data_IF_041156987222
#
_entry.id   IF_041156987222
#
_cell.length_a   1.000
_cell.length_b   1.000
_cell.length_c   1.000
_cell.angle_alpha   90.00
_cell.angle_beta   90.00
_cell.angle_gamma   90.00
#
_symmetry.space_group_name_H-M   'P 1'
#
loop_
_entity.id
_entity.type
_entity.pdbx_description
1 polymer ?
#
# COMPACT_ATOMS: atom_id res chain seq x y z
N UNK A 1 -30.02 15.72 -34.50
CA UNK A 1 -28.82 16.31 -34.05
C UNK A 1 -28.95 16.03 -32.50
N UNK A 2 -28.27 15.19 -31.96
CA UNK A 2 -27.24 14.88 -30.80
C UNK A 2 -26.59 15.60 -30.67
N UNK A 3 -26.48 16.68 -29.49
CA UNK A 3 -24.98 17.86 -29.73
C UNK A 3 -24.64 16.88 -28.34
N UNK A 4 -22.76 16.67 -29.12
CA UNK A 4 -22.43 16.15 -28.03
C UNK A 4 -21.74 17.48 -27.14
N UNK A 5 -21.76 16.74 -25.87
CA UNK A 5 -21.15 17.85 -25.15
C UNK A 5 -19.66 17.22 -24.66
N UNK A 6 -18.70 18.27 -24.70
CA UNK A 6 -17.53 17.91 -23.52
C UNK A 6 -17.62 17.22 -22.52
N UNK A 7 -17.41 15.57 -22.49
CA UNK A 7 -17.49 14.50 -21.60
C UNK A 7 -16.37 15.34 -20.76
N UNK A 8 -16.43 15.20 -19.38
CA UNK A 8 -15.65 15.62 -18.14
C UNK A 8 -15.25 14.45 -17.80
N UNK A 9 -14.03 14.27 -17.38
CA UNK A 9 -13.17 13.36 -16.69
C UNK A 9 -12.62 13.86 -15.51
N UNK A 10 -13.07 13.42 -13.86
CA UNK A 10 -12.78 13.99 -12.53
C UNK A 10 -12.46 12.55 -12.36
N UNK A 11 -11.32 12.83 -11.72
CA UNK A 11 -10.65 11.86 -10.82
C UNK A 11 -11.06 11.96 -9.24
N UNK A 12 -11.92 10.62 -9.11
CA UNK A 12 -13.39 11.01 -7.33
C UNK A 12 -11.76 10.27 -6.96
N UNK A 13 -11.48 9.55 -6.73
CA UNK A 13 -10.74 8.59 -5.74
C UNK A 13 -9.18 8.14 -6.15
N UNK A 14 -8.49 8.08 -5.55
CA UNK A 14 -6.94 7.29 -6.07
C UNK A 14 -6.64 6.17 -5.04
N UNK A 15 -6.39 5.05 -5.58
CA UNK A 15 -5.91 3.98 -4.55
C UNK A 15 -4.33 3.94 -4.65
N UNK A 16 -3.64 2.66 -4.38
CA UNK A 16 -2.18 2.03 -4.55
C UNK A 16 -2.42 1.41 -5.66
N UNK A 17 -3.39 0.81 -6.49
CA UNK A 17 -3.37 -0.39 -7.35
C UNK A 17 -4.88 -0.15 -7.90
N UNK A 18 -5.56 0.78 -7.70
CA UNK A 18 -6.90 1.14 -8.40
C UNK A 18 -7.17 2.89 -8.75
N UNK A 19 -7.62 3.19 -9.33
CA UNK A 19 -8.32 4.47 -9.43
C UNK A 19 -10.04 4.73 -9.84
N UNK A 20 -10.59 5.56 -9.24
CA UNK A 20 -12.04 5.79 -9.46
C UNK A 20 -11.84 7.11 -10.12
N UNK A 21 -12.60 6.95 -11.66
CA UNK A 21 -12.70 8.27 -12.32
C UNK A 21 -14.37 8.22 -12.83
N UNK A 22 -14.85 9.49 -12.35
CA UNK A 22 -15.88 9.76 -13.09
C UNK A 22 -16.13 9.98 -14.05
N UNK A 23 -16.99 10.48 -15.01
CA UNK A 23 -17.14 10.38 -16.04
C UNK A 23 -18.66 11.34 -16.42
N UNK A 24 -18.82 12.62 -16.78
CA UNK A 24 -20.17 13.19 -16.90
C UNK A 24 -20.08 14.06 -18.00
N UNK A 25 -20.87 14.55 -18.25
CA UNK A 25 -21.86 14.97 -19.92
C UNK A 25 -21.27 14.22 -21.11
N UNK A 26 -21.70 12.80 -20.52
CA UNK A 26 -21.32 11.67 -21.67
C UNK A 26 -22.57 12.12 -22.61
N UNK A 27 -22.55 12.33 -23.43
CA UNK A 27 -23.18 12.05 -24.94
C UNK A 27 -22.72 11.34 -26.16
N UNK A 28 -23.96 11.00 -26.48
CA UNK A 28 -23.48 9.47 -27.65
C UNK A 28 -23.95 8.39 -27.60
N UNK A 29 -23.61 7.72 -28.31
CA UNK A 29 -23.72 5.96 -28.13
C UNK A 29 -22.96 5.32 -27.43
N UNK A 30 -21.61 5.39 -27.48
CA UNK A 30 -20.78 4.51 -26.37
C UNK A 30 -19.69 5.79 -26.29
N UNK A 31 -18.78 5.73 -25.11
CA UNK A 31 -17.85 5.99 -24.57
C UNK A 31 -16.53 4.96 -24.38
N UNK A 32 -15.33 5.54 -24.45
CA UNK A 32 -14.14 4.78 -24.62
C UNK A 32 -13.21 5.87 -23.60
N UNK A 33 -13.07 5.30 -22.47
CA UNK A 33 -12.06 5.46 -21.26
C UNK A 33 -10.65 5.12 -21.55
N UNK A 34 -9.55 5.45 -21.37
CA UNK A 34 -8.55 5.29 -22.23
C UNK A 34 -7.78 5.27 -20.58
N UNK A 35 -6.94 5.01 -20.19
CA UNK A 35 -6.00 4.81 -18.83
C UNK A 35 -4.57 4.69 -19.55
N UNK A 36 -3.37 5.11 -19.58
CA UNK A 36 -2.00 4.67 -20.02
C UNK A 36 -1.09 5.52 -18.41
N UNK A 37 0.46 4.36 -18.07
CA UNK A 37 1.17 4.23 -17.14
C UNK A 37 1.92 5.40 -18.40
N UNK A 38 2.09 6.91 -17.67
CA UNK A 38 3.32 7.78 -17.85
C UNK A 38 4.34 7.29 -17.26
N UNK A 39 5.48 7.22 -17.88
CA UNK A 39 7.18 6.74 -17.55
C UNK A 39 7.04 5.72 -17.07
N UNK A 40 6.70 4.83 -18.02
CA UNK A 40 6.63 3.47 -17.63
C UNK A 40 8.41 3.21 -18.34
N UNK A 41 9.74 2.88 -17.48
CA UNK A 41 10.93 2.53 -17.20
C UNK A 41 10.78 1.34 -18.22
N UNK A 42 11.64 1.27 -19.32
CA UNK A 42 11.48 0.21 -20.73
C UNK A 42 11.04 -1.53 -20.30
N UNK A 43 10.95 -1.61 -19.20
CA UNK A 43 10.94 -3.00 -18.81
C UNK A 43 9.56 -4.01 -18.92
N UNK A 44 8.60 -3.13 -18.39
CA UNK A 44 7.36 -3.76 -18.10
C UNK A 44 6.29 -3.12 -18.67
N UNK A 45 5.99 -3.80 -19.01
CA UNK A 45 4.51 -3.39 -20.26
C UNK A 45 3.86 -2.53 -20.12
N UNK A 46 3.69 -1.46 -20.55
CA UNK A 46 2.75 0.08 -20.37
C UNK A 46 1.55 -0.48 -19.48
N UNK A 47 0.91 -0.41 -18.83
CA UNK A 47 -0.34 -0.84 -18.27
C UNK A 47 -1.43 -0.20 -18.86
N UNK A 48 -1.60 -0.32 -20.24
CA UNK A 48 -2.98 0.42 -21.18
C UNK A 48 -4.30 -0.09 -20.54
N UNK A 49 -4.72 0.76 -19.86
CA UNK A 49 -6.83 0.50 -19.80
C UNK A 49 -7.67 0.95 -20.27
N UNK A 50 -7.65 0.18 -21.37
CA UNK A 50 -9.10 0.96 -21.99
C UNK A 50 -10.56 -0.32 -21.75
N UNK A 51 -11.40 0.97 -21.57
CA UNK A 51 -13.01 0.62 -21.29
C UNK A 51 -14.08 1.46 -22.00
N UNK A 52 -14.36 0.51 -22.68
CA UNK A 52 -15.51 1.01 -23.77
C UNK A 52 -16.43 0.73 -23.34
N UNK A 53 -17.67 0.77 -23.56
CA UNK A 53 -19.42 0.88 -23.03
C UNK A 53 -19.87 1.74 -23.62
N UNK A 54 -21.45 1.33 -23.33
CA UNK A 54 -22.43 2.19 -23.86
C UNK A 54 -22.86 3.21 -23.03
N UNK A 55 -23.09 4.31 -23.65
CA UNK A 55 -23.97 6.04 -22.82
C UNK A 55 -25.03 5.57 -22.67
N UNK A 56 -25.05 5.02 -21.18
CA UNK A 56 -26.87 4.70 -20.95
C UNK A 56 -27.08 6.08 -20.09
N UNK A 57 -26.33 6.49 -19.27
CA UNK A 57 -26.39 7.54 -18.78
C UNK A 57 -25.40 8.63 -18.94
N UNK A 58 -25.54 9.79 -18.20
CA UNK A 58 -24.57 11.27 -18.96
C UNK A 58 -23.87 10.92 -17.48
N UNK A 59 -23.85 10.04 -16.58
CA UNK A 59 -22.80 10.11 -15.43
C UNK A 59 -22.87 8.85 -15.56
N UNK A 60 -21.57 8.41 -15.15
CA UNK A 60 -20.77 7.37 -14.89
C UNK A 60 -20.24 7.08 -13.80
N UNK A 61 -19.74 5.98 -13.22
CA UNK A 61 -18.22 5.88 -12.34
C UNK A 61 -17.84 4.80 -12.41
N UNK A 62 -16.61 4.61 -13.15
CA UNK A 62 -15.75 3.63 -13.70
C UNK A 62 -14.34 3.41 -12.97
N UNK A 63 -14.59 2.30 -12.51
CA UNK A 63 -13.31 1.79 -11.20
C UNK A 63 -12.54 1.30 -12.08
N UNK A 64 -11.15 1.70 -12.20
CA UNK A 64 -9.72 0.62 -12.97
C UNK A 64 -8.94 0.24 -11.59
N UNK A 65 -9.39 -1.04 -12.00
CA UNK A 65 -8.00 -2.16 -11.13
C UNK A 65 -6.72 -2.28 -11.91
N UNK A 66 -5.93 -3.11 -11.53
CA UNK A 66 -4.34 -3.17 -12.00
C UNK A 66 -3.69 -2.33 -12.21
N UNK A 67 -3.53 -0.96 -11.57
CA UNK A 67 -2.84 -0.09 -11.81
C UNK A 67 -1.20 -0.54 -11.17
N UNK A 68 0.12 0.01 -11.14
CA UNK A 68 0.66 -0.02 -10.17
C UNK A 68 1.39 1.27 -9.48
N UNK A 69 1.34 0.79 -8.08
CA UNK A 69 1.22 1.69 -7.27
C UNK A 69 2.57 2.66 -7.51
N UNK A 70 2.55 4.17 -6.73
CA UNK A 70 3.52 5.34 -7.15
C UNK A 70 3.42 5.49 -8.75
N UNK A 71 2.70 4.97 -9.13
CA UNK A 71 3.08 5.60 -10.63
C UNK A 71 1.72 6.54 -11.25
N UNK A 72 2.57 6.88 -12.51
CA UNK A 72 1.78 8.22 -12.92
C UNK A 72 0.73 7.81 -13.76
N UNK A 73 -0.47 8.02 -14.02
CA UNK A 73 -1.08 7.60 -14.81
C UNK A 73 -2.00 9.00 -15.77
N UNK A 74 -2.26 8.52 -16.55
CA UNK A 74 -3.01 9.67 -17.69
C UNK A 74 -4.68 9.32 -17.99
N UNK A 75 -5.58 9.54 -17.90
CA UNK A 75 -6.79 9.55 -18.29
C UNK A 75 -7.24 10.03 -18.99
N UNK A 76 -8.19 10.17 -20.03
CA UNK A 76 -9.19 10.55 -20.56
C UNK A 76 -10.25 9.53 -21.36
N UNK A 77 -11.38 10.58 -21.33
CA UNK A 77 -12.37 9.73 -21.84
C UNK A 77 -12.56 10.22 -23.74
N UNK A 78 -13.47 9.37 -24.13
CA UNK A 78 -13.57 9.60 -25.62
C UNK A 78 -15.24 9.15 -25.85
N UNK A 79 -16.50 10.11 -26.23
CA UNK A 79 -17.47 9.61 -26.60
C UNK A 79 -17.81 9.64 -28.26
N UNK A 80 -18.26 8.66 -28.81
CA UNK A 80 -18.91 8.85 -30.21
C UNK A 80 -20.35 8.46 -30.21
N UNK A 81 -20.58 9.16 -31.47
CA UNK A 81 -21.98 9.49 -31.38
C UNK A 81 -22.39 9.19 -32.78
N UNK A 82 -22.71 8.44 -34.12
CA UNK A 82 -22.94 8.31 -35.30
C UNK A 82 -21.64 8.97 -36.27
N UNK A 83 -21.69 9.86 -36.27
CA UNK A 83 -20.41 10.63 -36.95
C UNK A 83 -19.15 11.51 -36.62
N UNK A 84 -19.55 11.61 -35.84
CA UNK A 84 -19.30 12.60 -34.37
C UNK A 84 -18.32 12.08 -33.24
N UNK A 85 -17.23 11.81 -32.97
CA UNK A 85 -16.54 11.87 -31.56
C UNK A 85 -16.20 13.14 -30.77
N UNK A 86 -15.89 13.19 -29.31
CA UNK A 86 -15.42 14.30 -28.77
C UNK A 86 -14.50 13.51 -27.59
N UNK A 87 -13.59 14.27 -27.32
CA UNK A 87 -12.50 13.69 -26.23
C UNK A 87 -12.63 14.64 -24.85
N UNK A 88 -12.68 13.99 -23.61
CA UNK A 88 -12.41 14.77 -22.77
C UNK A 88 -11.27 15.60 -23.20
N UNK A 89 -10.53 16.61 -21.37
CA UNK A 89 -9.45 16.63 -21.61
C UNK A 89 -8.93 15.74 -20.38
N UNK A 90 -7.33 15.02 -20.92
CA UNK A 90 -6.38 14.59 -20.44
C UNK A 90 -6.15 14.35 -19.13
N UNK A 91 -6.85 13.91 -17.80
CA UNK A 91 -6.40 14.10 -16.61
C UNK A 91 -4.95 13.25 -16.00
N UNK A 92 -3.74 13.87 -15.46
CA UNK A 92 -3.21 12.90 -15.35
C UNK A 92 -3.37 13.00 -13.87
N UNK A 93 -3.33 11.83 -12.85
CA UNK A 93 -3.03 11.16 -11.80
C UNK A 93 -2.34 10.23 -11.10
N UNK A 94 -1.64 10.13 -9.78
CA UNK A 94 -0.27 9.64 -9.53
C UNK A 94 -1.12 8.43 -8.69
N UNK A 95 -0.98 7.36 -8.50
CA UNK A 95 -1.66 6.23 -7.64
C UNK A 95 -0.56 6.63 -6.01
N UNK A 96 -1.50 6.31 -5.54
CA UNK A 96 -0.84 6.00 -4.61
C UNK A 96 0.66 5.07 -4.03
N UNK A 97 1.50 5.56 -3.08
CA UNK A 97 2.44 4.53 -2.91
C UNK A 97 2.19 3.07 -2.70
N UNK A 98 2.43 2.17 -2.73
CA UNK A 98 1.46 0.99 -2.48
C UNK A 98 1.48 0.49 -0.93
N UNK A 99 0.63 1.60 -0.08
CA UNK A 99 -0.32 0.94 0.72
C UNK A 99 -0.62 -0.37 0.49
N UNK A 100 0.14 -1.24 0.73
CA UNK A 100 -0.03 -2.84 0.86
C UNK A 100 -0.22 -2.69 2.54
N UNK A 101 -1.80 -2.42 2.28
CA UNK A 101 -2.26 -3.06 4.01
C UNK A 101 -1.69 -5.04 4.04
N UNK A 102 -0.43 -5.09 3.46
CA UNK A 102 -0.09 -5.86 4.43
C UNK A 102 0.17 -5.48 6.05
N UNK A 103 0.06 -6.26 7.22
CA UNK A 103 0.49 -5.84 8.40
C UNK A 103 1.90 -5.87 8.71
N UNK A 104 2.21 -4.71 7.86
CA UNK A 104 3.78 -4.06 8.14
C UNK A 104 3.62 -2.91 7.86
N UNK A 105 2.98 -2.12 8.66
CA UNK A 105 2.83 -0.74 9.30
C UNK A 105 2.62 -0.77 10.76
N UNK A 106 2.68 -1.79 11.33
CA UNK A 106 2.71 -2.30 12.28
C UNK A 106 3.80 -2.69 13.30
N UNK A 107 4.23 -1.21 14.38
CA UNK A 107 5.39 -1.22 15.24
C UNK A 107 5.86 -2.46 15.88
N UNK A 108 7.04 -2.68 15.76
CA UNK A 108 7.59 -3.91 16.38
C UNK A 108 7.01 -5.01 17.32
N UNK A 109 6.43 -3.99 18.38
CA UNK A 109 5.69 -4.53 18.99
C UNK A 109 4.16 -5.00 19.08
N UNK A 110 3.90 -4.52 18.10
CA UNK A 110 2.52 -5.14 17.23
C UNK A 110 2.95 -6.31 16.86
N UNK A 111 3.84 -6.48 15.38
CA UNK A 111 4.32 -7.67 15.20
C UNK A 111 5.17 -8.71 16.26
N UNK A 112 5.57 -7.89 17.20
CA UNK A 112 5.28 -9.93 18.09
C UNK A 112 3.79 -10.14 18.74
N UNK A 113 2.88 -9.05 18.94
CA UNK A 113 1.76 -8.90 19.41
C UNK A 113 2.19 -8.64 21.06
N UNK A 114 2.77 -7.50 21.42
CA UNK A 114 3.38 -7.11 22.73
C UNK A 114 3.32 -5.68 22.78
N UNK A 115 2.67 -5.37 23.92
CA UNK A 115 3.22 -3.82 24.43
C UNK A 115 4.03 -3.17 24.07
N UNK A 116 4.53 -1.85 23.77
CA UNK A 116 5.77 -0.94 23.47
C UNK A 116 6.56 -1.05 24.65
N UNK A 117 6.62 -1.47 25.67
CA UNK A 117 6.73 -1.29 27.32
C UNK A 117 7.20 -3.01 27.35
N UNK A 118 6.52 -3.61 26.85
CA UNK A 118 6.77 -5.26 26.99
C UNK A 118 8.04 -5.75 27.65
N UNK A 119 8.24 -6.78 28.44
CA UNK A 119 9.35 -7.01 28.92
C UNK A 119 10.00 -8.30 28.31
N UNK A 120 11.15 -8.30 28.30
CA UNK A 120 12.26 -9.48 27.38
C UNK A 120 11.59 -10.85 27.35
N UNK A 121 10.89 -11.13 28.94
CA UNK A 121 10.26 -12.44 28.81
C UNK A 121 8.75 -12.58 28.19
N UNK A 122 8.13 -11.67 27.93
CA UNK A 122 6.78 -11.39 27.38
C UNK A 122 6.81 -11.43 25.96
N UNK A 123 8.34 -10.43 25.30
CA UNK A 123 8.75 -10.46 24.01
C UNK A 123 9.23 -12.11 22.91
N UNK A 124 9.92 -12.97 23.99
CA UNK A 124 10.57 -14.35 24.02
C UNK A 124 9.07 -14.86 23.49
N UNK A 125 7.95 -14.70 24.78
CA UNK A 125 6.84 -15.68 24.61
C UNK A 125 5.86 -15.85 23.48
N UNK A 126 5.54 -14.46 23.25
CA UNK A 126 5.00 -13.94 21.80
C UNK A 126 5.43 -14.33 20.40
N UNK A 127 6.92 -13.78 21.08
CA UNK A 127 7.86 -14.63 19.57
C UNK A 127 7.92 -16.17 19.07
N UNK A 128 8.02 -16.99 20.16
CA UNK A 128 7.41 -18.15 20.19
C UNK A 128 6.16 -18.54 19.72
N UNK A 129 5.26 -17.84 20.53
CA UNK A 129 3.71 -18.04 20.35
C UNK A 129 3.55 -17.59 18.31
N UNK A 130 4.26 -16.55 17.87
CA UNK A 130 4.21 -16.23 16.56
C UNK A 130 4.95 -17.10 15.38
N UNK A 131 6.43 -17.72 15.91
CA UNK A 131 6.90 -18.99 15.13
C UNK A 131 6.36 -19.95 15.03
N UNK A 132 5.73 -20.07 15.70
CA UNK A 132 4.75 -21.77 15.74
C UNK A 132 3.48 -21.70 14.70
N UNK A 133 2.83 -20.30 14.69
CA UNK A 133 1.47 -20.04 13.69
C UNK A 133 2.44 -20.03 12.20
N UNK A 134 3.58 -19.33 12.06
CA UNK A 134 4.06 -18.75 10.67
C UNK A 134 5.02 -19.88 10.25
N UNK A 135 5.04 -21.28 10.77
CA UNK A 135 5.74 -22.14 10.67
C UNK A 135 6.04 -22.04 9.09
N UNK A 136 7.02 -22.42 8.32
CA UNK A 136 7.39 -22.82 6.44
C UNK A 136 6.95 -24.05 6.58
N UNK A 137 7.22 -25.17 7.40
CA UNK A 137 7.26 -26.24 7.70
C UNK A 137 5.41 -26.97 7.12
N UNK A 138 4.28 -25.99 7.77
CA UNK A 138 3.10 -25.85 7.27
C UNK A 138 2.85 -25.49 6.27
N UNK A 139 3.41 -25.44 5.69
CA UNK A 139 2.67 -24.26 3.91
C UNK A 139 3.60 -25.09 2.74
N UNK A 140 3.14 -25.85 1.71
CA UNK A 140 3.43 -26.47 1.45
C UNK A 140 3.72 -25.64 -0.33
N UNK A 141 3.07 -24.91 -0.32
CA UNK A 141 3.07 -23.47 -1.43
C UNK A 141 4.51 -23.12 -1.01
N UNK A 142 5.38 -23.39 -2.24
CA UNK A 142 6.85 -22.71 -2.78
C UNK A 142 6.36 -20.99 -2.64
N UNK A 143 5.61 -19.91 -3.00
CA UNK A 143 5.42 -18.85 -2.44
C UNK A 143 4.76 -18.51 -1.39
N UNK A 144 4.21 -19.53 -0.46
CA UNK A 144 3.67 -19.17 1.16
C UNK A 144 5.30 -19.34 1.65
N UNK A 145 5.88 -20.06 1.25
CA UNK A 145 7.99 -20.07 1.79
C UNK A 145 8.23 -19.13 2.12
N UNK A 146 8.79 -18.56 0.83
CA UNK A 146 9.64 -17.82 0.72
C UNK A 146 8.86 -16.48 1.86
N UNK A 147 7.11 -15.93 1.47
CA UNK A 147 6.70 -15.23 2.57
C UNK A 147 7.15 -15.68 3.97
N UNK A 148 6.77 -17.25 4.35
CA UNK A 148 7.04 -17.56 5.86
C UNK A 148 8.38 -17.43 6.17
N UNK A 149 9.57 -17.42 5.61
CA UNK A 149 10.83 -17.18 5.50
C UNK A 149 11.28 -15.91 6.08
N UNK A 150 10.76 -14.52 5.47
CA UNK A 150 10.76 -13.56 5.67
C UNK A 150 10.07 -12.99 6.85
N UNK A 151 8.52 -14.04 7.19
CA UNK A 151 8.11 -12.97 8.39
C UNK A 151 8.70 -13.91 9.95
N UNK A 152 9.83 -14.76 9.38
CA UNK A 152 10.55 -15.78 10.38
C UNK A 152 11.85 -14.81 10.23
N UNK A 153 12.34 -14.03 9.73
CA UNK A 153 13.37 -13.13 9.34
C UNK A 153 13.21 -12.26 10.74
N UNK A 154 12.03 -11.06 10.09
CA UNK A 154 11.39 -9.83 10.79
C UNK A 154 10.78 -10.45 11.79
N UNK A 155 10.40 -11.50 12.70
CA UNK A 155 9.88 -11.59 13.98
C UNK A 155 11.12 -11.70 14.46
N UNK A 156 12.46 -12.51 14.35
CA UNK A 156 13.65 -12.48 14.72
C UNK A 156 13.95 -10.70 14.84
N UNK A 157 14.16 -10.37 13.88
CA UNK A 157 14.85 -8.87 13.88
C UNK A 157 13.52 -8.11 15.09
N UNK A 158 12.27 -8.06 15.22
CA UNK A 158 11.71 -6.97 15.80
C UNK A 158 11.88 -7.50 17.30
N UNK A 159 11.80 -9.41 17.39
CA UNK A 159 12.66 -9.34 18.66
C UNK A 159 13.63 -9.01 19.01
N UNK A 160 14.60 -9.31 18.45
CA UNK A 160 15.95 -8.26 18.62
C UNK A 160 16.05 -6.60 18.73
N UNK A 161 15.58 -6.01 18.16
CA UNK A 161 15.35 -4.31 18.48
C UNK A 161 14.80 -4.01 19.70
N UNK A 162 13.22 -4.98 19.93
CA UNK A 162 12.58 -4.96 20.88
C UNK A 162 13.54 -5.23 22.39
N UNK A 163 14.32 -6.37 22.62
CA UNK A 163 15.80 -7.02 23.40
C UNK A 163 16.48 -5.89 23.75
N UNK A 164 16.63 -5.60 22.45
CA UNK A 164 17.79 -4.52 22.24
C UNK A 164 17.53 -3.09 23.01
N UNK A 165 16.00 -2.61 22.95
CA UNK A 165 15.47 -1.91 23.55
C UNK A 165 15.42 -1.95 24.98
N UNK A 166 14.97 -2.82 25.88
CA UNK A 166 14.48 -3.31 26.81
C UNK A 166 15.76 -3.83 27.89
N UNK A 167 17.27 -3.96 27.07
CA UNK A 167 18.08 -4.75 27.51
C UNK A 167 19.13 -2.92 28.33
N UNK A 168 18.73 -1.57 27.70
CA UNK A 168 19.43 -0.83 27.99
C UNK A 168 19.38 0.14 29.28
N UNK A 169 17.90 -0.49 29.83
CA UNK A 169 18.10 0.72 31.25
C UNK A 169 18.50 -0.19 32.38
N UNK A 170 19.60 -1.52 32.22
CA UNK A 170 19.78 -2.47 33.59
C UNK A 170 21.08 -1.77 33.69
N UNK A 171 22.02 -1.42 33.08
CA UNK A 171 23.08 -0.47 33.33
C UNK A 171 23.47 0.37 33.54
N UNK A 172 22.51 1.22 34.05
CA UNK A 172 23.11 2.31 34.70
C UNK A 172 22.73 2.84 35.99
N UNK A 173 22.48 1.74 36.54
CA UNK A 173 22.03 1.50 38.32
C UNK A 173 23.01 0.45 38.76
N UNK A 174 24.17 0.53 38.84
CA UNK A 174 25.44 -0.19 39.47
C UNK A 174 26.95 0.42 39.14
N UNK A 175 26.96 1.58 39.45
CA UNK A 175 28.10 2.15 39.51
C UNK A 175 28.14 4.10 40.65
N UNK A 176 26.68 3.57 41.45
CA UNK A 176 26.77 4.46 42.51
C UNK A 176 26.73 3.68 44.00
N UNK A 177 27.64 3.43 44.18
CA UNK A 177 28.31 3.31 46.03
C UNK A 177 28.79 4.48 46.76
N UNK A 178 28.03 5.18 47.24
CA UNK A 178 28.67 6.82 47.86
C UNK A 178 29.56 5.89 48.80
N UNK A 179 31.10 6.87 48.23
CA UNK A 179 32.08 6.92 49.07
C UNK A 179 31.76 7.94 50.32
N UNK A 180 32.14 6.75 51.49
CA UNK A 180 31.94 6.94 52.74
C UNK A 180 33.40 8.33 53.04
N UNK A 181 33.06 9.76 53.07
CA UNK A 181 34.36 10.53 53.43
C UNK A 181 35.10 9.94 54.87
N UNK A 182 36.24 10.24 54.97
CA UNK A 182 37.22 9.48 55.41
C UNK A 182 37.07 10.85 57.19
N UNK A 183 37.43 10.24 58.23
CA UNK A 183 37.50 10.73 59.25
C UNK A 183 38.82 11.45 59.48
N UNK A 184 38.88 13.25 59.76
CA UNK A 184 40.36 13.52 59.84
C UNK A 184 39.90 14.82 61.51
N UNK A 185 40.40 14.64 62.46
CA UNK A 185 40.50 15.54 63.22
C UNK A 185 39.47 15.21 64.46
#
# INVERSE_FOLDING_TARGET
>A
MQELLEPELEVAEVFDTAVVLRLTSLTGDRFELTVYASGADDDDAAATLVQQGPIRNPESVHRMSQLKSSQVYVAWVRVFSDDQSMESRQKGFKTLPARVKTIWDEPDHVILGVAATATAKEITKAWRAKSLQYHPDKEADPDKKDAAEEMMKRLNLAKQNMLRGASGEDRMASSSSPVVPAPAG
#
